data_IF_481387930457
#
_entry.id   IF_481387930457
#
_cell.length_a   1.000
_cell.length_b   1.000
_cell.length_c   1.000
_cell.angle_alpha   90.00
_cell.angle_beta   90.00
_cell.angle_gamma   90.00
#
_symmetry.space_group_name_H-M   'P 1'
#
loop_
_entity.id
_entity.type
_entity.pdbx_description
1 polymer ?
#
# COMPACT_ATOMS: atom_id res chain seq x y z
N UNK A 1 10.49 22.91 -30.39
CA UNK A 1 10.46 22.66 -28.82
C UNK A 1 9.58 22.16 -27.88
N UNK A 2 9.49 20.74 -27.89
CA UNK A 2 8.17 20.11 -27.35
C UNK A 2 8.89 19.12 -26.81
N UNK A 3 9.85 18.76 -26.22
CA UNK A 3 10.36 17.74 -25.27
C UNK A 3 10.18 17.84 -23.64
N UNK A 4 9.80 18.95 -23.55
CA UNK A 4 9.98 18.91 -21.97
C UNK A 4 8.75 19.11 -20.94
N UNK A 5 7.77 19.01 -21.88
CA UNK A 5 6.05 18.83 -21.54
C UNK A 5 5.90 17.28 -20.80
N UNK A 6 6.69 16.08 -21.51
CA UNK A 6 6.44 14.77 -20.94
C UNK A 6 6.81 14.47 -19.97
N UNK A 7 7.60 14.95 -19.57
CA UNK A 7 8.89 14.84 -17.95
C UNK A 7 8.31 15.05 -17.13
N UNK A 8 7.48 16.80 -17.00
CA UNK A 8 6.43 16.77 -15.74
C UNK A 8 5.40 15.90 -15.31
N UNK A 9 4.54 15.41 -16.40
CA UNK A 9 3.73 14.60 -15.99
C UNK A 9 4.44 13.20 -15.34
N UNK A 10 5.43 12.50 -15.91
CA UNK A 10 5.83 11.28 -15.45
C UNK A 10 6.48 11.37 -13.68
N UNK A 11 7.00 13.14 -13.43
CA UNK A 11 7.83 13.09 -12.23
C UNK A 11 6.63 13.48 -11.11
N UNK A 12 5.55 13.57 -11.35
CA UNK A 12 4.37 13.45 -10.77
C UNK A 12 3.62 12.20 -10.53
N UNK A 13 3.40 11.76 -11.38
CA UNK A 13 3.07 10.56 -11.30
C UNK A 13 4.09 9.54 -10.90
N UNK A 14 4.89 9.78 -10.88
CA UNK A 14 6.37 9.21 -10.07
C UNK A 14 6.55 9.52 -8.63
N UNK A 15 5.99 10.51 -8.31
CA UNK A 15 5.82 11.14 -6.91
C UNK A 15 4.61 10.43 -6.30
N UNK A 16 3.12 10.27 -6.80
CA UNK A 16 1.91 10.12 -6.34
C UNK A 16 2.05 8.87 -6.24
N UNK A 17 2.82 7.51 -7.24
CA UNK A 17 2.28 6.25 -6.65
C UNK A 17 3.67 6.26 -5.44
N UNK A 18 5.05 7.05 -5.64
CA UNK A 18 5.72 6.54 -4.56
C UNK A 18 4.91 6.98 -3.20
N UNK A 19 4.14 8.30 -3.07
CA UNK A 19 3.27 8.61 -2.07
C UNK A 19 2.03 7.49 -1.15
N UNK A 20 1.70 6.80 -2.66
CA UNK A 20 0.62 5.80 -2.11
C UNK A 20 1.76 4.16 -2.12
N UNK A 21 2.49 4.05 -2.46
CA UNK A 21 3.01 2.81 -1.97
C UNK A 21 3.81 3.12 -0.45
N UNK A 22 3.98 4.52 -0.45
CA UNK A 22 5.08 4.59 1.28
C UNK A 22 3.66 5.00 2.12
N UNK A 23 2.12 5.17 1.76
CA UNK A 23 1.10 5.11 2.48
C UNK A 23 0.90 3.50 2.82
N UNK A 24 0.51 2.83 1.64
CA UNK A 24 0.17 1.66 1.55
C UNK A 24 1.13 0.60 2.78
N UNK A 25 2.46 1.09 2.09
CA UNK A 25 4.13 0.28 3.20
C UNK A 25 4.11 0.63 4.82
N UNK A 26 2.97 1.50 5.13
CA UNK A 26 3.41 2.28 6.69
C UNK A 26 1.52 1.57 7.31
N UNK A 27 0.80 1.44 6.43
CA UNK A 27 -0.47 0.67 6.21
C UNK A 27 -0.16 -0.50 6.64
N UNK A 28 0.53 -1.82 6.04
CA UNK A 28 0.79 -2.98 5.88
C UNK A 28 1.79 -2.93 7.63
N UNK A 29 2.78 -1.89 7.65
CA UNK A 29 3.34 -2.40 9.08
C UNK A 29 2.77 -1.95 10.27
N UNK A 30 1.20 -1.34 9.99
CA UNK A 30 0.76 -0.99 11.55
C UNK A 30 -0.02 -2.51 11.20
N UNK A 31 -0.68 -2.63 10.35
CA UNK A 31 -1.10 -3.63 10.57
C UNK A 31 -0.65 -5.36 10.71
N UNK A 32 0.61 -5.31 10.66
CA UNK A 32 1.87 -6.37 10.95
C UNK A 32 2.18 -6.48 12.73
N UNK A 33 1.60 -5.53 12.90
CA UNK A 33 2.06 -5.36 14.61
C UNK A 33 0.59 -4.80 14.86
N UNK A 34 -0.37 -5.30 14.34
CA UNK A 34 -1.96 -4.63 15.38
C UNK A 34 -2.72 -5.58 14.86
N UNK A 35 -2.61 -6.57 13.96
CA UNK A 35 -3.92 -7.78 13.74
C UNK A 35 -3.90 -9.19 14.66
N UNK A 36 -3.04 -9.02 15.33
CA UNK A 36 -3.16 -9.66 16.74
C UNK A 36 -3.97 -8.91 17.60
N UNK A 37 -3.86 -7.74 17.78
CA UNK A 37 -4.19 -6.63 19.02
C UNK A 37 -6.49 -6.35 18.39
N UNK A 38 -6.16 -5.86 17.01
CA UNK A 38 -7.75 -5.48 16.49
C UNK A 38 -7.86 -6.04 15.25
N UNK A 39 -9.06 -6.31 15.10
CA UNK A 39 -10.03 -6.66 13.80
C UNK A 39 -9.53 -6.18 12.41
N UNK A 40 -10.07 -6.54 11.76
CA UNK A 40 -9.98 -5.78 9.84
C UNK A 40 -10.63 -4.69 10.33
N UNK A 41 -12.10 -4.53 10.70
CA UNK A 41 -12.50 -3.85 10.66
C UNK A 41 -12.77 -2.47 11.21
N UNK A 42 -11.71 -2.63 12.50
CA UNK A 42 -11.08 -1.24 13.18
C UNK A 42 -9.14 -1.00 12.48
N UNK A 43 -8.79 -1.78 12.28
CA UNK A 43 -7.80 -1.28 11.18
C UNK A 43 -8.10 -0.83 10.02
N UNK A 44 -9.13 -1.06 9.27
CA UNK A 44 -9.84 -0.01 8.36
C UNK A 44 -10.20 1.01 8.56
N UNK A 45 -11.28 1.15 9.84
CA UNK A 45 -11.39 2.19 10.12
C UNK A 45 -10.68 3.09 10.55
N UNK A 46 -9.22 3.05 10.79
CA UNK A 46 -8.05 3.55 11.59
C UNK A 46 -7.11 3.98 10.75
N UNK A 47 -6.70 3.46 9.31
CA UNK A 47 -6.40 3.61 8.50
C UNK A 47 -7.18 4.29 7.72
N UNK A 48 -8.25 4.48 7.43
CA UNK A 48 -9.16 5.15 6.28
C UNK A 48 -8.81 4.40 5.30
N UNK A 49 -8.95 2.56 5.30
CA UNK A 49 -8.67 1.67 4.17
C UNK A 49 -10.09 1.11 4.05
N UNK A 50 -10.08 0.60 3.02
CA UNK A 50 -11.25 -0.48 2.81
C UNK A 50 -11.10 -1.66 3.68
N UNK A 51 -11.73 -2.28 4.11
CA UNK A 51 -12.02 -3.96 5.03
C UNK A 51 -11.48 -4.92 3.84
N UNK A 52 -11.82 -4.93 2.37
CA UNK A 52 -11.03 -5.79 1.35
C UNK A 52 -9.76 -5.27 1.27
N UNK A 53 -9.18 -3.91 1.67
CA UNK A 53 -7.86 -3.95 0.98
C UNK A 53 -6.77 -4.13 2.36
N UNK A 54 -7.02 -4.19 3.95
CA UNK A 54 -6.79 -4.85 4.99
C UNK A 54 -6.92 -6.25 5.25
N UNK A 55 -7.72 -6.67 4.18
CA UNK A 55 -8.28 -8.33 4.77
C UNK A 55 -6.97 -8.82 3.40
N UNK A 56 -6.58 -8.43 2.40
CA UNK A 56 -5.46 -8.68 1.08
C UNK A 56 -3.68 -8.30 1.94
N UNK A 57 -4.35 -6.92 2.33
CA UNK A 57 -3.01 -6.80 3.09
C UNK A 57 -2.59 -8.00 4.17
N UNK A 58 -3.50 -8.10 5.47
CA UNK A 58 -3.23 -9.64 6.15
C UNK A 58 -3.07 -10.88 5.30
N UNK A 59 -3.32 -11.46 4.41
CA UNK A 59 -3.57 -12.72 3.16
C UNK A 59 -1.99 -12.42 2.79
N UNK A 60 -1.59 -11.27 2.28
CA UNK A 60 -0.46 -11.46 1.59
C UNK A 60 0.57 -11.89 2.89
N UNK A 61 0.93 -10.63 3.80
CA UNK A 61 1.51 -10.90 5.17
C UNK A 61 1.76 -12.58 5.87
N UNK A 62 0.56 -12.73 6.01
CA UNK A 62 0.66 -14.80 6.28
C UNK A 62 0.97 -15.28 5.53
N UNK A 63 0.68 -15.16 4.13
CA UNK A 63 1.38 -16.12 3.09
C UNK A 63 2.51 -15.64 2.39
N UNK A 64 3.43 -14.81 2.82
CA UNK A 64 4.70 -14.37 2.39
C UNK A 64 5.34 -13.67 3.66
N UNK A 65 5.48 -14.05 5.21
CA UNK A 65 5.96 -13.56 6.15
C UNK A 65 7.37 -12.67 5.74
N UNK A 66 8.19 -13.07 4.72
CA UNK A 66 9.61 -13.19 4.56
C UNK A 66 9.32 -11.87 3.45
N UNK A 67 8.22 -10.87 3.05
CA UNK A 67 8.51 -10.05 2.23
C UNK A 67 8.03 -8.87 2.75
N UNK A 68 8.79 -7.89 2.57
CA UNK A 68 8.86 -6.60 2.79
C UNK A 68 7.74 -5.21 2.93
N UNK A 69 7.38 -4.42 3.59
CA UNK A 69 6.27 -4.26 3.51
C UNK A 69 5.58 -3.57 2.25
N UNK A 70 7.16 -2.62 1.54
CA UNK A 70 7.04 -2.41 0.28
C UNK A 70 6.49 -3.10 -0.86
N UNK A 71 7.06 -4.13 -0.54
CA UNK A 71 7.09 -5.27 -2.00
C UNK A 71 5.79 -5.59 -1.61
N UNK A 72 5.05 -5.81 -0.39
CA UNK A 72 3.13 -5.99 -0.32
C UNK A 72 2.73 -5.39 -0.96
N UNK A 73 2.57 -3.80 -0.13
CA UNK A 73 2.19 -2.60 -1.53
C UNK A 73 2.39 -2.52 -2.46
N UNK A 74 3.52 -2.73 -3.18
CA UNK A 74 3.53 -2.84 -4.56
C UNK A 74 2.51 -3.84 -5.42
N UNK A 75 2.15 -5.11 -4.89
CA UNK A 75 1.85 -6.11 -5.39
C UNK A 75 0.29 -5.89 -5.00
N UNK A 76 -0.20 -5.07 -3.84
CA UNK A 76 -1.71 -4.79 -3.91
C UNK A 76 -1.86 -3.10 -4.69
N UNK A 77 -1.00 -2.85 -5.23
CA UNK A 77 -0.86 -1.39 -5.88
C UNK A 77 -1.13 -2.51 -7.32
N UNK A 78 -0.01 -3.34 -7.82
CA UNK A 78 -0.06 -3.79 -9.40
C UNK A 78 -1.39 -5.19 -9.25
N UNK A 79 -2.75 -5.40 -8.06
CA UNK A 79 -3.56 -6.30 -8.39
C UNK A 79 -4.77 -5.40 -8.37
N UNK A 80 -4.55 -3.90 -8.02
CA UNK A 80 -5.87 -2.97 -8.11
C UNK A 80 -5.78 -2.06 -9.75
N UNK A 81 -4.75 -2.63 -10.67
CA UNK A 81 -4.53 -1.87 -11.74
C UNK A 81 -5.00 -2.41 -12.78
#
# INVERSE_FOLDING_TARGET
MTLLMRDQENIEKGKEIGEKLGDLSRGIRVVKSNMSKYSVHELASLLEFDCDMIQKMIEQILAHPEWDEKKIASEIIEEEK
#
